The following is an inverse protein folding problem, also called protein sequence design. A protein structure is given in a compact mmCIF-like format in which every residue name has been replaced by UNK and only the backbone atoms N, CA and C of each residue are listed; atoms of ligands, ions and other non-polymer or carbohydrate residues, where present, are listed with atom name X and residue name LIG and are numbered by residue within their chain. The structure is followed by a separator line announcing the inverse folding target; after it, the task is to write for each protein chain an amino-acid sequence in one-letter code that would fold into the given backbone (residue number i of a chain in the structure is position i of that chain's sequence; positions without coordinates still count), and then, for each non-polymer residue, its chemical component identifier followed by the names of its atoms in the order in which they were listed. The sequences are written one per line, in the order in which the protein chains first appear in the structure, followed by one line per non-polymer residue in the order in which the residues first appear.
data_IF_686028545473
#
_entry.id   IF_686028545473
#
_cell.length_a   1.000
_cell.length_b   1.000
_cell.length_c   1.000
_cell.angle_alpha   90.00
_cell.angle_beta   90.00
_cell.angle_gamma   90.00
#
_symmetry.space_group_name_H-M   'P 1'
#
loop_
_entity.id
_entity.type
_entity.pdbx_description
1 polymer ?
#
# COMPACT_ATOMS: atom_id res chain seq x y z
N UNK A 1 -77.35 11.74 62.36
CA UNK A 1 -75.52 11.69 62.04
C UNK A 1 -75.78 11.54 60.15
N UNK A 2 -74.88 12.10 59.82
CA UNK A 2 -73.99 11.99 58.51
C UNK A 2 -74.69 11.11 57.62
N UNK A 3 -75.40 12.00 56.13
CA UNK A 3 -75.30 11.99 54.98
C UNK A 3 -75.36 10.70 54.24
N UNK A 4 -76.53 10.85 53.39
CA UNK A 4 -76.75 9.94 51.67
C UNK A 4 -76.10 10.40 51.14
N UNK A 5 -75.75 9.95 50.04
CA UNK A 5 -76.22 9.79 48.95
C UNK A 5 -74.79 9.14 47.87
N UNK A 6 -75.03 7.82 47.36
CA UNK A 6 -75.56 7.13 46.14
C UNK A 6 -74.86 7.55 45.03
N UNK A 7 -74.01 6.65 43.80
CA UNK A 7 -74.80 5.88 42.97
C UNK A 7 -73.79 5.33 41.86
N UNK A 8 -74.49 4.08 41.63
CA UNK A 8 -73.34 3.13 40.90
C UNK A 8 -72.95 3.36 39.20
N UNK A 9 -71.31 2.80 38.57
CA UNK A 9 -71.70 2.26 37.19
C UNK A 9 -72.70 2.46 35.92
N UNK A 10 -71.33 2.31 35.09
CA UNK A 10 -72.01 2.19 33.85
C UNK A 10 -70.49 1.80 32.92
N UNK A 11 -70.43 1.08 32.22
CA UNK A 11 -69.93 1.11 31.51
C UNK A 11 -69.32 1.76 30.19
N UNK A 12 -68.35 1.32 29.18
CA UNK A 12 -68.09 2.10 27.95
C UNK A 12 -68.64 1.69 26.37
N UNK A 13 -68.47 2.48 25.48
CA UNK A 13 -68.46 2.55 24.29
C UNK A 13 -67.05 2.53 23.45
N UNK A 14 -67.05 1.52 22.63
CA UNK A 14 -66.09 1.04 21.20
C UNK A 14 -65.88 2.58 20.66
N UNK A 15 -64.63 3.11 20.01
CA UNK A 15 -64.41 3.80 18.95
C UNK A 15 -62.66 3.56 19.13
N UNK A 16 -62.03 2.92 18.05
CA UNK A 16 -60.82 3.26 17.33
C UNK A 16 -60.07 4.45 16.75
N UNK A 17 -58.68 4.40 17.52
CA UNK A 17 -57.53 4.05 16.73
C UNK A 17 -56.47 3.61 17.13
N UNK A 18 -55.70 2.44 16.67
CA UNK A 18 -54.06 2.32 17.52
C UNK A 18 -53.53 3.29 16.67
N UNK A 19 -53.01 4.14 17.38
CA UNK A 19 -51.99 5.17 16.88
C UNK A 19 -50.58 5.02 17.39
N UNK A 20 -50.07 4.06 16.78
CA UNK A 20 -48.58 3.66 16.42
C UNK A 20 -47.09 4.80 17.35
N UNK A 21 -47.06 4.28 18.11
CA UNK A 21 -45.72 4.71 18.57
C UNK A 21 -44.46 4.06 18.23
N UNK A 22 -44.58 3.49 17.23
CA UNK A 22 -43.46 2.91 16.44
C UNK A 22 -42.34 3.67 15.80
N UNK A 23 -41.72 4.50 16.97
CA UNK A 23 -40.14 5.25 16.13
C UNK A 23 -38.65 4.51 15.84
N UNK A 24 -38.60 3.21 15.72
CA UNK A 24 -37.75 2.78 15.37
C UNK A 24 -37.90 2.11 13.75
N UNK A 25 -38.39 2.62 13.02
CA UNK A 25 -38.57 2.50 11.15
C UNK A 25 -37.79 3.85 10.53
N UNK A 26 -37.69 5.11 11.82
CA UNK A 26 -37.38 6.13 10.82
C UNK A 26 -35.97 6.47 10.34
N UNK A 27 -35.05 5.93 11.72
CA UNK A 27 -33.71 6.05 11.63
C UNK A 27 -33.17 5.13 10.82
N UNK A 28 -33.61 3.71 10.99
CA UNK A 28 -33.23 2.54 10.16
C UNK A 28 -33.20 3.09 8.69
N UNK A 29 -34.50 3.64 8.21
CA UNK A 29 -34.72 4.56 6.71
C UNK A 29 -33.74 5.25 6.79
N UNK A 30 -33.82 6.12 7.33
CA UNK A 30 -32.85 7.35 7.14
C UNK A 30 -31.20 6.93 6.89
N UNK A 31 -30.87 5.90 7.86
CA UNK A 31 -29.49 5.68 7.52
C UNK A 31 -29.45 4.40 6.11
N UNK A 32 -30.57 3.72 5.87
CA UNK A 32 -30.81 3.22 4.99
C UNK A 32 -30.70 3.87 3.48
N UNK A 33 -31.63 5.08 3.77
CA UNK A 33 -31.68 5.73 2.59
C UNK A 33 -29.93 6.98 2.45
N UNK A 34 -29.40 7.21 3.83
CA UNK A 34 -28.46 7.80 3.51
C UNK A 34 -26.97 6.92 2.99
N UNK A 35 -27.34 5.63 2.67
CA UNK A 35 -26.61 4.99 2.00
C UNK A 35 -25.43 3.89 2.92
N UNK A 36 -25.77 4.03 4.50
CA UNK A 36 -24.71 3.75 5.02
C UNK A 36 -24.55 2.24 5.14
N UNK A 37 -25.48 1.43 4.73
CA UNK A 37 -25.14 -0.02 4.52
C UNK A 37 -23.98 -0.45 3.37
N UNK A 38 -24.49 0.30 2.40
CA UNK A 38 -22.97 0.26 1.40
C UNK A 38 -21.86 0.37 1.53
N UNK A 39 -21.89 1.35 2.77
CA UNK A 39 -20.50 2.16 2.74
C UNK A 39 -20.13 1.05 3.74
N UNK A 40 -20.80 0.77 4.87
CA UNK A 40 -20.14 -0.33 6.00
C UNK A 40 -19.74 -1.34 5.47
N UNK A 41 -20.72 -1.98 4.46
CA UNK A 41 -20.32 -3.34 3.77
C UNK A 41 -18.83 -3.12 2.63
N UNK A 42 -18.87 -1.34 2.04
CA UNK A 42 -17.64 -1.51 1.39
C UNK A 42 -16.13 -1.54 2.04
N UNK A 43 -16.42 -0.78 3.38
CA UNK A 43 -15.29 -0.62 4.72
C UNK A 43 -15.30 -2.19 4.95
N UNK A 44 -16.15 -3.14 5.31
CA UNK A 44 -15.85 -4.23 5.68
C UNK A 44 -15.42 -5.38 4.45
N UNK A 45 -15.59 -5.34 3.77
CA UNK A 45 -14.98 -5.86 2.38
C UNK A 45 -13.76 -5.69 2.48
N UNK A 46 -13.41 -4.50 2.55
CA UNK A 46 -12.05 -4.09 2.59
C UNK A 46 -11.18 -4.37 3.94
N UNK A 47 -11.57 -4.42 4.77
CA UNK A 47 -11.19 -4.98 6.00
C UNK A 47 -10.92 -6.75 6.03
N UNK A 48 -12.05 -7.27 4.79
CA UNK A 48 -11.76 -8.79 5.09
C UNK A 48 -10.70 -9.00 4.20
N UNK A 49 -10.76 -8.20 2.55
CA UNK A 49 -9.52 -8.27 1.76
C UNK A 49 -8.13 -7.84 2.37
N UNK A 50 -7.89 -6.87 3.47
CA UNK A 50 -6.87 -6.68 3.81
C UNK A 50 -6.31 -8.05 5.21
N UNK A 51 -7.26 -8.75 5.86
CA UNK A 51 -7.25 -9.24 6.92
C UNK A 51 -6.28 -9.18 7.59
N UNK A 52 -7.04 -7.64 8.19
CA UNK A 52 -6.42 -6.64 9.30
C UNK A 52 -6.53 -7.80 10.56
N UNK A 53 -5.00 -7.70 11.28
CA UNK A 53 -5.36 -8.01 12.84
C UNK A 53 -5.63 -7.11 13.80
N UNK A 54 -6.08 -5.92 13.66
CA UNK A 54 -7.31 -4.78 14.40
C UNK A 54 -7.99 -4.17 13.12
N UNK A 55 -9.28 -5.41 13.13
CA UNK A 55 -10.21 -4.57 12.41
C UNK A 55 -11.13 -3.50 12.90
N UNK A 56 -10.98 -3.42 14.23
CA UNK A 56 -11.58 -1.94 14.81
C UNK A 56 -10.86 -0.38 14.16
N UNK A 57 -9.50 -0.68 15.02
CA UNK A 57 -8.49 0.18 14.27
C UNK A 57 -8.81 0.79 12.64
N UNK A 58 -8.68 -0.90 11.79
CA UNK A 58 -8.74 -0.31 10.56
C UNK A 58 -9.43 -0.09 9.86
N UNK A 59 -11.40 -0.07 10.78
CA UNK A 59 -12.30 0.68 10.36
C UNK A 59 -12.52 2.14 10.53
N UNK A 60 -11.78 2.79 12.01
CA UNK A 60 -11.46 3.89 12.18
C UNK A 60 -10.66 4.96 11.26
N UNK A 61 -9.65 4.01 11.18
CA UNK A 61 -8.74 4.66 10.08
C UNK A 61 -9.60 4.72 8.65
N UNK A 62 -10.43 3.52 8.61
CA UNK A 62 -10.89 3.85 6.86
C UNK A 62 -12.10 5.12 6.63
N UNK A 63 -12.85 5.09 8.04
CA UNK A 63 -13.38 6.35 7.71
C UNK A 63 -13.09 7.58 8.35
N UNK A 64 -11.99 7.51 8.85
CA UNK A 64 -10.75 8.48 8.88
C UNK A 64 -10.82 8.96 7.56
N UNK A 65 -10.10 8.31 6.64
CA UNK A 65 -9.66 8.28 5.55
C UNK A 65 -11.23 8.69 4.43
N UNK A 66 -12.07 8.32 4.40
CA UNK A 66 -13.36 8.22 3.47
C UNK A 66 -13.85 10.30 3.97
N UNK A 67 -14.28 9.86 5.07
CA UNK A 67 -14.27 11.78 5.55
C UNK A 67 -13.29 12.86 5.37
N UNK A 68 -11.62 12.48 5.00
CA UNK A 68 -11.21 13.62 4.61
C UNK A 68 -11.31 14.23 3.10
N UNK A 69 -12.12 12.79 2.30
CA UNK A 69 -12.33 13.50 0.72
C UNK A 69 -13.57 14.59 0.63
N UNK A 70 -14.24 14.52 1.40
CA UNK A 70 -15.57 14.95 1.96
C UNK A 70 -15.53 16.22 2.14
N UNK A 71 -14.40 17.04 2.97
CA UNK A 71 -14.01 17.85 3.22
C UNK A 71 -12.93 19.11 2.34
N UNK A 72 -12.69 18.46 1.08
CA UNK A 72 -11.69 18.51 0.36
C UNK A 72 -12.98 19.04 -1.04
N UNK A 73 -13.86 19.06 -0.92
CA UNK A 73 -14.69 19.84 -2.21
C UNK A 73 -15.02 21.17 -2.35
N UNK A 74 -15.20 21.88 -3.30
CA UNK A 74 -14.70 23.34 -3.58
C UNK A 74 -16.15 24.13 -3.53
N UNK A 75 -16.97 23.68 -2.60
CA UNK A 75 -18.32 24.12 -1.44
C UNK A 75 -18.14 24.71 -0.29
N UNK A 76 -17.35 26.28 -0.68
CA UNK A 76 -16.54 26.94 0.84
C UNK A 76 -16.01 28.16 0.35
N UNK A 77 -16.85 29.01 -0.49
CA UNK A 77 -15.81 30.38 -0.65
C UNK A 77 -16.62 31.35 0.40
N UNK A 78 -15.29 31.55 1.04
CA UNK A 78 -15.24 32.36 2.39
C UNK A 78 -13.91 33.35 1.49
N UNK A 79 -13.87 34.43 1.69
CA UNK A 79 -13.05 35.47 1.47
C UNK A 79 -11.77 35.58 2.47
N UNK A 80 -10.63 35.01 1.79
CA UNK A 80 -9.32 35.43 2.42
C UNK A 80 -8.10 35.04 1.57
N UNK A 81 -7.54 35.72 0.92
CA UNK A 81 -7.06 36.27 -0.64
C UNK A 81 -5.55 35.99 0.16
N UNK A 82 -4.90 35.49 1.47
CA UNK A 82 -3.42 35.47 1.82
C UNK A 82 -2.76 34.39 2.91
N UNK A 83 -3.39 33.01 2.18
CA UNK A 83 -2.64 31.61 3.06
C UNK A 83 -3.14 30.34 2.01
N UNK A 84 -2.48 30.76 0.55
CA UNK A 84 -3.06 29.87 -0.51
C UNK A 84 -1.64 28.65 -0.35
N UNK A 85 -0.54 28.89 0.19
CA UNK A 85 0.59 28.02 0.01
C UNK A 85 0.46 26.59 0.51
N UNK A 86 -0.05 27.09 2.32
CA UNK A 86 -0.32 25.85 3.14
C UNK A 86 -1.81 24.96 3.22
N UNK A 87 -2.44 25.37 2.30
CA UNK A 87 -3.95 24.75 1.88
C UNK A 87 -3.25 23.36 1.11
N UNK A 88 -2.82 24.11 -0.02
CA UNK A 88 -2.28 23.07 -0.99
C UNK A 88 -1.53 21.75 -0.65
N UNK A 89 -0.41 22.43 0.47
CA UNK A 89 0.59 21.39 1.29
C UNK A 89 0.08 20.77 1.96
N UNK A 90 -1.34 21.33 2.79
CA UNK A 90 -1.57 20.02 3.94
C UNK A 90 -2.66 19.20 2.84
N UNK A 91 -3.28 19.58 1.85
CA UNK A 91 -4.06 18.56 0.99
C UNK A 91 -2.85 17.39 -0.07
N UNK A 92 -2.04 18.01 -0.20
CA UNK A 92 -0.69 16.99 -1.00
C UNK A 92 -0.86 15.92 -0.05
N UNK A 93 -0.04 16.71 1.42
CA UNK A 93 0.00 15.40 2.23
C UNK A 93 -1.28 15.04 2.65
N UNK A 94 -2.41 15.19 2.50
CA UNK A 94 -3.96 14.02 2.78
C UNK A 94 -4.20 13.00 1.74
N UNK A 95 -3.53 13.80 0.46
CA UNK A 95 -3.79 12.02 -0.73
C UNK A 95 -2.47 11.39 -0.53
N UNK A 96 -1.00 11.90 -0.14
CA UNK A 96 -0.19 10.72 0.46
C UNK A 96 -0.46 9.90 1.44
N UNK A 97 -0.62 10.55 2.57
CA UNK A 97 -1.26 9.44 3.46
C UNK A 97 -2.66 8.40 3.27
N UNK A 98 -3.42 8.96 2.37
CA UNK A 98 -4.43 8.30 1.51
C UNK A 98 -3.70 7.00 0.80
N UNK A 99 -3.04 7.31 -0.44
CA UNK A 99 -1.90 6.73 -1.09
C UNK A 99 -1.42 5.18 -0.21
N UNK A 100 -0.73 5.63 0.60
CA UNK A 100 0.19 4.88 1.53
C UNK A 100 -0.72 4.20 2.55
N UNK A 101 -2.34 4.76 3.38
CA UNK A 101 -3.30 3.71 3.36
C UNK A 101 -3.09 2.24 2.74
N UNK A 102 -3.73 3.13 0.90
CA UNK A 102 -4.22 2.02 0.60
C UNK A 102 -3.04 0.70 -0.03
N UNK A 103 -1.60 0.94 -0.30
CA UNK A 103 -0.53 0.27 -0.35
C UNK A 103 -0.36 -0.20 0.89
N UNK A 104 -1.28 0.16 1.98
CA UNK A 104 -0.44 -1.01 2.64
C UNK A 104 -1.84 -1.93 3.25
N UNK A 105 -2.80 -1.86 2.86
CA UNK A 105 -4.31 -2.45 2.61
C UNK A 105 -4.09 -4.05 2.24
N UNK A 106 -3.00 -4.53 1.78
CA UNK A 106 -2.81 -5.56 1.43
C UNK A 106 -1.74 -6.25 1.23
N UNK A 107 -0.90 -7.23 1.75
CA UNK A 107 -0.15 -8.22 1.10
C UNK A 107 0.78 -7.87 -0.07
N UNK A 108 1.81 -7.36 -0.66
CA UNK A 108 2.46 -7.58 -1.81
C UNK A 108 2.08 -9.03 -2.40
N UNK A 109 2.37 -10.38 -1.66
CA UNK A 109 1.85 -11.31 -2.55
C UNK A 109 0.35 -11.47 -3.01
N UNK A 110 -0.64 -10.42 -2.69
CA UNK A 110 -1.65 -10.84 -2.94
C UNK A 110 -1.87 -10.39 -4.08
N UNK A 111 -1.71 -10.84 -4.98
CA UNK A 111 -1.58 -9.84 -7.01
C UNK A 111 -2.57 -9.00 -7.31
N UNK A 112 -3.95 -9.38 -7.12
CA UNK A 112 -4.92 -8.74 -7.77
C UNK A 112 -5.17 -7.36 -6.43
N UNK A 113 -5.43 -8.21 -4.85
CA UNK A 113 -5.81 -6.62 -4.45
C UNK A 113 -4.14 -5.84 -4.55
N UNK A 114 -3.44 -5.96 -4.30
CA UNK A 114 -2.21 -5.01 -3.78
C UNK A 114 -1.98 -4.23 -5.22
N UNK A 115 -2.30 -5.00 -6.85
CA UNK A 115 -2.39 -4.34 -7.93
C UNK A 115 -3.24 -2.90 -8.09
N UNK A 116 -4.38 -3.44 -7.56
CA UNK A 116 -5.48 -2.51 -7.73
C UNK A 116 -5.63 -1.54 -6.47
N UNK A 117 -4.87 -1.76 -5.43
CA UNK A 117 -4.63 -0.89 -4.29
C UNK A 117 -3.23 0.38 -4.98
N UNK A 118 -2.46 -0.21 -5.13
CA UNK A 118 -1.34 0.26 -6.01
C UNK A 118 -1.86 1.41 -7.59
N UNK A 119 -2.63 0.71 -8.38
CA UNK A 119 -3.70 1.85 -8.84
C UNK A 119 -4.25 2.94 -8.39
N UNK A 120 -5.04 2.72 -7.14
CA UNK A 120 -5.77 3.53 -6.33
C UNK A 120 -4.62 4.70 -6.17
N UNK A 121 -3.82 3.86 -5.31
CA UNK A 121 -2.78 4.90 -5.01
C UNK A 121 -1.75 5.88 -5.84
N UNK A 122 -1.34 5.42 -7.22
CA UNK A 122 -1.10 6.28 -8.18
C UNK A 122 -2.16 7.77 -8.46
N UNK A 123 -3.54 6.89 -8.72
CA UNK A 123 -4.64 8.02 -9.42
C UNK A 123 -5.04 9.05 -7.74
N UNK A 124 -4.52 8.50 -6.71
CA UNK A 124 -4.49 9.93 -6.07
C UNK A 124 -3.30 10.45 -5.94
N UNK A 125 -2.24 10.14 -6.65
CA UNK A 125 -0.83 11.12 -5.97
C UNK A 125 -0.98 11.89 -7.65
N UNK A 126 -1.26 11.11 -8.45
CA UNK A 126 -1.28 12.08 -10.05
C UNK A 126 -2.10 13.42 -9.76
N UNK A 127 -3.45 13.08 -9.31
CA UNK A 127 -4.39 14.41 -9.31
C UNK A 127 -3.76 15.70 -8.38
N UNK A 128 -2.59 15.63 -8.04
CA UNK A 128 -2.19 16.53 -7.00
C UNK A 128 -0.78 17.27 -8.29
N UNK A 129 -0.82 17.17 -9.17
CA UNK A 129 -0.10 18.21 -10.85
C UNK A 129 -0.94 19.20 -11.46
N UNK A 130 -2.08 18.16 -11.12
CA UNK A 130 -3.24 19.39 -12.19
C UNK A 130 -3.78 21.24 -11.53
N UNK A 131 -3.81 20.98 -10.51
CA UNK A 131 -4.15 22.00 -9.33
C UNK A 131 -2.75 22.95 -9.68
N UNK A 132 -1.89 23.09 -9.70
CA UNK A 132 -0.65 24.18 -9.99
C UNK A 132 -1.06 24.65 -11.39
N UNK A 133 -1.55 23.87 -12.38
CA UNK A 133 -1.10 24.75 -13.46
C UNK A 133 -2.93 25.15 -13.88
N UNK A 134 -3.67 24.80 -13.69
CA UNK A 134 -4.83 25.53 -13.87
C UNK A 134 -4.70 27.04 -13.24
N UNK A 135 -3.74 27.46 -12.38
CA UNK A 135 -3.67 28.86 -11.75
C UNK A 135 -2.82 29.70 -12.28
N UNK A 136 -2.04 29.18 -13.95
CA UNK A 136 -1.05 29.88 -14.61
C UNK A 136 -1.46 30.13 -16.16
N UNK A 137 -2.53 30.04 -16.13
CA UNK A 137 -3.36 30.69 -17.16
C UNK A 137 -4.17 32.26 -17.27
N UNK A 138 -3.00 33.09 -17.99
CA UNK A 138 -2.95 34.39 -18.45
C UNK A 138 -4.45 34.54 -18.70
N UNK A 139 -4.86 35.39 -18.37
CA UNK A 139 -6.47 35.57 -19.08
C UNK A 139 -6.33 36.59 -20.46
N UNK A 140 -6.76 35.92 -21.61
CA UNK A 140 -6.65 36.90 -22.75
C UNK A 140 -7.33 36.82 -23.53
N UNK A 141 -8.26 38.14 -23.39
CA UNK A 141 -9.60 37.89 -24.55
C UNK A 141 -9.26 37.88 -25.69
N UNK A 142 -9.81 37.26 -26.63
CA UNK A 142 -10.57 37.44 -27.62
C UNK A 142 -10.53 36.13 -28.89
N UNK A 143 -11.54 35.89 -29.33
CA UNK A 143 -12.37 34.26 -29.98
C UNK A 143 -12.19 33.94 -31.32
N UNK A 144 -11.97 32.51 -31.51
CA UNK A 144 -12.81 32.05 -32.34
C UNK A 144 -13.39 30.98 -32.39
N UNK A 145 -14.09 30.82 -32.92
CA UNK A 145 -15.16 29.32 -32.82
C UNK A 145 -14.34 28.83 -33.63
N UNK A 146 -14.10 27.42 -33.69
CA UNK A 146 -14.14 26.46 -34.97
C UNK A 146 -14.35 24.75 -34.42
N UNK A 147 -16.04 24.60 -34.72
CA UNK A 147 -16.18 23.15 -34.78
C UNK A 147 -15.52 22.52 -35.73
N UNK A 148 -15.17 21.41 -34.68
CA UNK A 148 -14.99 20.09 -35.16
C UNK A 148 -15.23 19.27 -34.46
N UNK A 149 -15.73 17.77 -34.92
CA UNK A 149 -16.06 16.67 -34.12
C UNK A 149 -15.53 15.90 -33.56
N UNK A 150 -15.43 15.18 -32.49
CA UNK A 150 -15.26 13.51 -32.24
C UNK A 150 -14.16 12.90 -32.41
N UNK A 151 -12.99 13.33 -31.39
CA UNK A 151 -11.93 12.25 -31.00
C UNK A 151 -11.27 12.88 -29.66
N UNK A 152 -12.29 11.75 -29.21
CA UNK A 152 -11.55 11.22 -27.28
C UNK A 152 -9.70 11.08 -27.68
N UNK A 153 -9.62 12.27 -27.81
CA UNK A 153 -7.81 12.58 -27.10
C UNK A 153 -7.98 12.26 -25.70
N UNK A 154 -7.43 11.23 -25.10
CA UNK A 154 -6.25 11.01 -24.31
C UNK A 154 -5.74 12.53 -23.35
N UNK A 155 -6.87 13.02 -22.57
CA UNK A 155 -6.06 14.01 -21.80
C UNK A 155 -5.04 13.70 -21.21
N UNK A 156 -3.83 14.85 -21.75
CA UNK A 156 -2.77 14.51 -21.38
C UNK A 156 -1.80 13.42 -20.55
N UNK A 157 -1.07 12.91 -21.00
CA UNK A 157 -0.05 12.58 -19.81
C UNK A 157 0.23 12.54 -18.42
N UNK A 158 -0.72 12.31 -17.76
CA UNK A 158 -0.09 12.88 -16.09
C UNK A 158 0.38 11.44 -15.67
N UNK A 159 1.69 12.20 -15.00
CA UNK A 159 1.82 11.31 -13.64
C UNK A 159 2.57 11.48 -12.91
N UNK A 160 2.72 10.77 -11.71
CA UNK A 160 3.03 11.36 -10.32
C UNK A 160 4.38 11.88 -10.31
N UNK A 161 4.52 12.40 -9.76
CA UNK A 161 5.59 14.26 -9.41
C UNK A 161 6.52 13.31 -8.64
N UNK A 162 7.92 13.37 -9.15
CA UNK A 162 9.14 12.48 -8.69
C UNK A 162 9.31 12.73 -6.69
N UNK A 163 9.26 14.28 -7.07
CA UNK A 163 9.02 14.13 -5.30
C UNK A 163 8.35 13.56 -4.92
N UNK A 164 6.91 13.23 -4.67
CA UNK A 164 5.60 12.47 -3.85
C UNK A 164 6.41 10.92 -4.35
N UNK A 165 6.87 10.47 -5.54
CA UNK A 165 7.27 9.29 -5.90
C UNK A 165 8.22 8.69 -4.42
N UNK A 166 9.24 9.62 -4.50
CA UNK A 166 10.26 9.40 -3.63
C UNK A 166 10.10 9.55 -2.24
N UNK A 167 9.35 10.11 -1.85
CA UNK A 167 8.50 10.42 -0.63
C UNK A 167 7.49 9.08 -0.18
N UNK A 168 6.93 8.55 -1.20
CA UNK A 168 6.02 7.63 -0.77
C UNK A 168 7.26 6.35 -0.78
N UNK A 169 8.01 6.45 -1.38
CA UNK A 169 9.25 5.35 -1.07
C UNK A 169 9.35 4.86 -0.09
N UNK A 170 10.08 6.63 0.24
CA UNK A 170 10.70 6.34 1.40
C UNK A 170 9.94 5.90 3.19
N UNK A 171 8.48 6.69 2.80
CA UNK A 171 7.61 5.96 3.86
C UNK A 171 7.25 4.40 4.07
N UNK A 172 6.93 3.67 2.41
CA UNK A 172 6.66 2.19 2.63
C UNK A 172 8.20 1.64 3.18
N UNK A 173 9.80 2.22 3.04
CA UNK A 173 10.87 1.39 3.82
C UNK A 173 10.48 1.66 5.36
N UNK A 174 10.05 2.62 5.95
CA UNK A 174 10.34 2.99 6.66
C UNK A 174 8.91 2.65 7.53
N UNK A 175 8.01 2.36 7.55
CA UNK A 175 6.94 2.11 8.16
C UNK A 175 6.69 0.35 8.07
N UNK A 176 7.52 -0.27 6.93
CA UNK A 176 8.02 -1.68 6.97
C UNK A 176 9.03 -1.87 7.95
N UNK A 177 9.53 -0.53 8.95
CA UNK A 177 10.57 -1.28 9.89
C UNK A 177 11.76 -1.00 9.38
N UNK A 178 12.37 -1.02 8.15
CA UNK A 178 13.67 -0.58 7.48
C UNK A 178 13.90 0.24 7.71
N UNK A 179 15.18 0.44 8.48
CA UNK A 179 16.16 1.82 8.68
C UNK A 179 16.52 2.40 7.91
N UNK A 180 16.54 3.79 8.13
CA UNK A 180 16.64 4.52 6.60
C UNK A 180 18.12 4.58 6.18
N UNK A 181 19.00 4.26 6.75
CA UNK A 181 20.81 3.85 6.49
C UNK A 181 20.43 2.80 5.48
N UNK A 182 19.59 1.74 5.13
CA UNK A 182 19.68 0.34 5.30
C UNK A 182 18.95 0.97 3.85
N UNK A 183 17.80 1.43 3.71
CA UNK A 183 17.07 1.59 2.21
C UNK A 183 17.16 2.86 1.44
N UNK A 184 18.55 3.30 1.78
CA UNK A 184 18.80 4.77 0.94
C UNK A 184 19.62 3.95 -0.23
N UNK A 185 20.53 3.01 0.25
CA UNK A 185 20.83 2.51 -1.18
C UNK A 185 20.13 2.20 -2.54
N UNK A 186 19.09 1.25 -1.87
CA UNK A 186 17.86 1.10 -2.92
C UNK A 186 16.90 2.50 -3.01
N UNK A 187 16.64 3.47 -2.18
CA UNK A 187 16.11 4.49 -2.86
C UNK A 187 16.65 5.10 -3.61
N UNK A 188 18.25 5.57 -3.51
CA UNK A 188 19.02 6.20 -4.38
C UNK A 188 19.12 5.29 -5.92
N UNK A 189 18.85 4.21 -6.10
CA UNK A 189 18.46 3.51 -7.45
C UNK A 189 17.13 3.77 -8.06
N UNK A 190 16.16 3.94 -7.02
CA UNK A 190 14.88 4.06 -7.19
C UNK A 190 14.49 5.61 -7.50
N UNK A 191 15.02 6.47 -7.20
CA UNK A 191 14.79 7.76 -7.38
C UNK A 191 14.93 8.44 -8.78
N UNK A 192 14.07 9.30 -8.26
CA UNK A 192 13.18 10.50 -9.63
C UNK A 192 13.71 11.66 -9.06
N UNK A 193 13.44 13.10 -10.23
CA UNK A 193 13.97 13.71 -9.52
C UNK A 193 12.29 14.69 -9.13
N UNK A 194 12.33 16.05 -8.37
CA UNK A 194 11.18 16.24 -7.69
C UNK A 194 9.92 16.68 -8.88
N UNK A 195 10.68 16.98 -10.47
CA UNK A 195 10.00 17.56 -11.25
C UNK A 195 9.80 16.51 -12.31
N UNK A 196 10.36 15.30 -11.89
CA UNK A 196 10.15 14.07 -13.42
C UNK A 196 8.52 13.97 -12.67
N UNK A 197 8.14 13.37 -14.20
CA UNK A 197 6.42 12.55 -14.30
C UNK A 197 7.04 11.61 -14.41
N UNK A 198 6.47 10.60 -12.99
CA UNK A 198 6.77 8.82 -12.85
C UNK A 198 5.45 8.23 -13.37
N UNK A 199 5.74 7.41 -14.72
CA UNK A 199 4.41 7.06 -15.59
C UNK A 199 4.01 5.63 -13.98
N UNK A 200 3.19 5.11 -14.81
CA UNK A 200 2.20 3.53 -13.43
C UNK A 200 3.76 3.04 -13.61
N UNK A 201 3.91 2.25 -14.41
CA UNK A 201 5.04 1.07 -14.52
C UNK A 201 5.84 1.23 -13.62
N UNK A 202 6.58 2.44 -13.80
CA UNK A 202 7.68 2.68 -13.01
C UNK A 202 7.67 3.13 -11.36
N UNK A 203 5.63 3.79 -11.00
CA UNK A 203 5.62 4.17 -10.18
C UNK A 203 5.05 2.29 -9.25
N UNK A 204 4.85 1.79 -9.87
CA UNK A 204 4.12 0.48 -9.47
C UNK A 204 5.33 -0.47 -9.09
N UNK A 205 6.69 -0.42 -10.37
CA UNK A 205 7.46 -1.20 -10.06
C UNK A 205 8.34 -0.62 -8.41
N UNK A 206 8.34 0.62 -8.35
CA UNK A 206 8.96 1.17 -6.93
C UNK A 206 8.52 0.75 -5.97
N UNK A 207 6.95 0.83 -6.09
CA UNK A 207 6.59 0.26 -4.66
C UNK A 207 6.37 -0.92 -4.57
N UNK A 208 6.18 -1.72 -5.39
CA UNK A 208 6.14 -3.35 -5.31
C UNK A 208 7.80 -3.52 -4.94
N UNK A 209 8.84 -3.59 -5.54
CA UNK A 209 10.12 -3.33 -4.85
C UNK A 209 10.39 -3.59 -3.55
N UNK A 210 9.99 -1.60 -3.09
CA UNK A 210 10.10 -1.39 -1.81
C UNK A 210 9.37 -2.57 -0.34
N UNK A 211 7.97 -2.66 -1.01
CA UNK A 211 7.44 -3.83 -0.33
C UNK A 211 8.18 -5.08 -0.19
N UNK A 212 8.77 -5.38 -0.67
CA UNK A 212 9.03 -6.92 -0.88
C UNK A 212 10.49 -6.83 -0.28
N UNK A 213 11.60 -5.70 -0.28
CA UNK A 213 12.68 -5.17 0.00
C UNK A 213 12.50 -5.51 2.15
N UNK A 214 11.07 -4.56 1.84
CA UNK A 214 10.89 -4.13 3.74
C UNK A 214 10.60 -5.75 4.10
N UNK A 215 9.53 -6.65 3.75
CA UNK A 215 9.63 -7.94 3.97
C UNK A 215 10.61 -9.10 4.08
N UNK A 216 11.80 -8.60 2.79
CA UNK A 216 13.25 -9.29 2.76
C UNK A 216 13.82 -8.90 3.97
N UNK A 217 14.21 -7.93 4.16
CA UNK A 217 14.97 -7.12 5.44
C UNK A 217 14.41 -8.12 6.76
N UNK A 218 12.92 -7.73 7.37
CA UNK A 218 12.31 -7.93 8.47
C UNK A 218 12.36 -9.70 8.57
N UNK A 219 12.19 -10.12 7.49
CA UNK A 219 12.45 -12.08 7.34
C UNK A 219 14.09 -12.18 7.71
N UNK A 220 15.28 -11.19 7.13
CA UNK A 220 16.55 -11.06 7.33
C UNK A 220 16.88 -10.98 8.28
N UNK A 221 16.37 -9.97 9.65
CA UNK A 221 16.37 -9.44 10.92
C UNK A 221 16.40 -10.43 11.88
N UNK A 222 14.65 -11.24 11.41
CA UNK A 222 14.28 -12.41 12.08
C UNK A 222 15.18 -13.67 12.20
N UNK A 223 15.84 -13.82 10.93
CA UNK A 223 16.89 -14.75 11.07
C UNK A 223 17.72 -14.63 11.33
N UNK A 224 18.45 -13.75 11.41
CA UNK A 224 19.67 -13.26 12.48
C UNK A 224 19.59 -13.11 14.32
N UNK A 225 17.98 -13.12 14.31
CA UNK A 225 17.80 -13.18 15.79
C UNK A 225 18.35 -14.46 16.40
N UNK A 226 17.62 -15.52 15.10
CA UNK A 226 17.29 -16.90 15.48
C UNK A 226 18.83 -17.71 15.39
N UNK A 227 19.78 -17.45 14.87
CA UNK A 227 21.20 -17.20 14.83
C UNK A 227 21.62 -16.56 16.09
N UNK A 228 21.09 -15.41 16.63
CA UNK A 228 22.07 -15.44 17.57
C UNK A 228 21.55 -15.75 19.01
N UNK A 229 22.32 -16.43 20.19
CA UNK A 229 22.25 -16.89 21.17
C UNK A 229 21.92 -15.69 22.26
N UNK A 230 21.38 -15.43 22.67
CA UNK A 230 20.99 -14.64 23.46
C UNK A 230 21.28 -14.06 24.79
N UNK A 231 22.40 -15.26 25.28
CA UNK A 231 23.13 -15.15 26.39
C UNK A 231 24.62 -15.30 25.96
N UNK A 232 24.97 -15.39 24.51
CA UNK A 232 26.16 -15.31 24.13
C UNK A 232 26.68 -14.45 23.43
N UNK A 233 26.23 -12.86 23.39
CA UNK A 233 26.44 -11.99 22.44
C UNK A 233 26.02 -12.01 20.64
N UNK A 234 27.19 -10.86 20.17
CA UNK A 234 27.09 -11.44 18.68
C UNK A 234 26.88 -12.28 18.08
N UNK A 235 26.30 -12.60 17.14
CA UNK A 235 26.09 -14.04 16.39
C UNK A 235 27.75 -13.81 16.05
N UNK A 236 28.65 -15.35 15.79
CA UNK A 236 29.51 -15.97 14.83
C UNK A 236 29.47 -15.42 13.32
N UNK A 237 30.58 -14.38 13.58
CA UNK A 237 30.43 -13.93 11.77
C UNK A 237 30.43 -15.02 10.82
N UNK A 238 31.18 -16.44 10.96
CA UNK A 238 31.14 -17.75 10.09
C UNK A 238 29.99 -18.56 10.14
N UNK A 239 28.86 -18.19 10.65
CA UNK A 239 27.47 -18.52 10.83
C UNK A 239 26.34 -17.81 10.09
N UNK A 240 26.93 -16.43 10.45
CA UNK A 240 26.14 -14.95 9.28
C UNK A 240 26.51 -15.44 8.27
N UNK A 241 27.84 -15.22 7.59
CA UNK A 241 28.05 -15.64 6.49
C UNK A 241 27.68 -16.91 5.72
N UNK A 242 27.82 -17.74 6.17
CA UNK A 242 26.65 -19.07 5.98
C UNK A 242 26.14 -18.73 5.19
N UNK A 243 24.89 -18.07 6.61
CA UNK A 243 23.25 -17.63 6.57
C UNK A 243 23.25 -17.06 5.09
N UNK A 244 23.76 -15.98 4.91
CA UNK A 244 23.83 -14.99 3.95
C UNK A 244 24.04 -15.43 2.68
N UNK A 245 25.59 -16.70 2.41
CA UNK A 245 25.66 -17.50 1.22
C UNK A 245 24.46 -17.91 1.16
N UNK A 246 23.75 -18.67 1.83
CA UNK A 246 22.75 -19.42 1.14
C UNK A 246 21.64 -18.74 0.85
N UNK A 247 21.12 -17.41 1.25
CA UNK A 247 19.81 -16.76 0.80
C UNK A 247 20.98 -15.90 -0.62
N UNK A 248 21.90 -15.51 -1.00
CA UNK A 248 22.78 -15.58 -1.68
C UNK A 248 22.44 -16.46 -3.16
N UNK A 249 22.89 -17.62 -2.69
CA UNK A 249 22.61 -18.42 -3.93
C UNK A 249 21.05 -19.18 -4.24
N UNK A 250 20.23 -18.17 -3.15
CA UNK A 250 18.96 -19.29 -3.74
C UNK A 250 18.18 -17.89 -4.68
N UNK A 251 18.71 -16.44 -4.06
CA UNK A 251 18.47 -15.49 -4.89
C UNK A 251 19.12 -15.24 -6.01
N UNK A 252 19.96 -15.93 -6.75
CA UNK A 252 20.68 -16.22 -7.83
C UNK A 252 19.89 -17.45 -8.36
N UNK A 253 19.47 -18.43 -7.96
CA UNK A 253 19.01 -19.51 -8.79
C UNK A 253 17.45 -18.96 -9.08
N UNK A 254 17.01 -18.08 -8.56
CA UNK A 254 15.87 -17.16 -9.35
C UNK A 254 16.37 -16.29 -9.88
N UNK A 255 17.49 -16.05 -10.74
CA UNK A 255 17.35 -14.95 -11.38
C UNK A 255 17.94 -15.82 -12.74
N UNK A 256 17.69 -16.93 -13.24
CA UNK A 256 18.21 -16.90 -14.61
C UNK A 256 18.22 -16.22 -16.13
N UNK A 257 19.44 -15.99 -16.74
CA UNK A 257 18.76 -15.34 -18.37
C UNK A 257 17.48 -15.34 -18.58
N UNK A 258 17.10 -13.98 -18.90
CA UNK A 258 15.98 -13.64 -19.79
C UNK A 258 15.92 -14.58 -21.11
N UNK A 259 15.27 -14.98 -21.77
CA UNK A 259 15.71 -15.71 -23.00
C UNK A 259 15.56 -14.82 -24.13
N UNK A 260 16.79 -14.33 -24.43
CA UNK A 260 17.22 -13.19 -25.83
C UNK A 260 16.52 -14.00 -26.99
N UNK A 261 15.43 -14.82 -27.02
CA UNK A 261 14.54 -15.50 -28.34
C UNK A 261 13.17 -15.45 -28.15
N UNK A 262 13.12 -14.38 -29.62
CA UNK A 262 12.14 -14.37 -30.45
C UNK A 262 10.82 -13.42 -30.12
N UNK A 263 11.50 -11.90 -30.65
CA UNK A 263 10.64 -10.91 -31.51
C UNK A 263 10.10 -11.62 -32.04
N UNK A 264 8.48 -12.20 -31.85
CA UNK A 264 7.49 -12.51 -32.74
C UNK A 264 6.12 -12.57 -32.14
N UNK A 265 5.09 -11.51 -32.77
CA UNK A 265 3.99 -11.04 -31.68
C UNK A 265 2.82 -12.55 -31.43
N UNK A 266 3.44 -13.89 -31.53
CA UNK A 266 2.09 -15.04 -32.38
C UNK A 266 2.02 -15.87 -31.64
N UNK A 267 2.58 -15.94 -30.27
CA UNK A 267 2.85 -17.27 -29.97
C UNK A 267 2.04 -17.69 -28.22
N UNK A 268 1.19 -17.49 -27.70
CA UNK A 268 0.45 -17.93 -26.49
C UNK A 268 1.27 -19.10 -25.80
N UNK A 269 2.32 -19.88 -26.57
CA UNK A 269 2.58 -21.34 -25.90
C UNK A 269 3.86 -20.96 -25.41
N UNK A 270 4.46 -19.99 -25.88
CA UNK A 270 6.02 -19.58 -25.42
C UNK A 270 5.99 -19.02 -23.86
N UNK A 271 4.54 -18.05 -24.07
CA UNK A 271 4.46 -17.28 -22.50
C UNK A 271 4.31 -18.19 -21.18
N UNK A 272 3.26 -19.32 -21.61
CA UNK A 272 3.13 -20.31 -20.57
C UNK A 272 4.46 -21.37 -20.19
N UNK A 273 5.05 -21.58 -21.60
CA UNK A 273 6.59 -22.59 -20.92
C UNK A 273 7.84 -21.04 -20.23
N UNK A 274 7.72 -20.09 -20.54
CA UNK A 274 8.72 -19.23 -19.86
C UNK A 274 7.82 -19.05 -18.01
N UNK A 275 6.49 -19.15 -17.55
CA UNK A 275 5.92 -18.98 -16.85
C UNK A 275 6.31 -19.84 -15.87
N UNK A 276 6.15 -21.40 -16.43
CA UNK A 276 6.63 -22.37 -15.69
C UNK A 276 8.62 -23.10 -15.52
N UNK A 277 9.00 -22.27 -16.57
CA UNK A 277 10.69 -22.02 -16.13
C UNK A 277 10.86 -20.80 -15.09
N UNK A 278 9.94 -19.94 -14.95
CA UNK A 278 10.35 -19.08 -13.55
C UNK A 278 9.83 -19.90 -12.53
N UNK A 279 8.66 -20.47 -12.47
CA UNK A 279 8.07 -21.65 -11.51
C UNK A 279 9.10 -22.20 -10.70
N UNK A 280 9.57 -23.04 -11.61
CA UNK A 280 10.72 -24.19 -11.19
C UNK A 280 11.89 -23.93 -10.93
N UNK A 281 12.13 -22.32 -11.42
CA UNK A 281 13.61 -21.77 -10.35
C UNK A 281 13.09 -21.19 -9.06
N UNK A 282 11.90 -20.82 -9.36
CA UNK A 282 11.70 -20.35 -7.68
C UNK A 282 11.89 -21.34 -6.67
N UNK A 283 11.14 -22.58 -7.09
CA UNK A 283 10.88 -24.06 -6.46
C UNK A 283 12.25 -24.17 -6.29
N UNK A 284 13.35 -24.86 -7.10
CA UNK A 284 14.80 -24.79 -6.97
C UNK A 284 15.07 -23.77 -5.71
N UNK A 285 15.15 -22.15 -5.90
CA UNK A 285 15.69 -21.95 -4.83
C UNK A 285 14.97 -21.81 -3.62
N UNK A 286 13.67 -22.02 -3.65
CA UNK A 286 13.14 -22.45 -2.54
C UNK A 286 13.36 -23.68 -1.70
N UNK A 287 14.09 -24.52 -2.32
CA UNK A 287 14.78 -25.68 -2.00
C UNK A 287 16.08 -25.53 -1.36
N UNK A 288 16.90 -24.19 -1.72
CA UNK A 288 18.48 -24.15 -1.36
C UNK A 288 18.47 -23.36 -0.17
N UNK A 289 17.04 -22.66 0.35
CA UNK A 289 16.92 -21.91 1.30
C UNK A 289 15.98 -23.02 2.49
N UNK A 290 15.80 -23.92 1.97
CA UNK A 290 15.09 -25.31 3.06
C UNK A 290 16.06 -25.27 4.50
N UNK A 291 15.49 -25.52 5.39
CA UNK A 291 15.65 -25.84 6.79
C UNK A 291 16.73 -26.57 6.92
N UNK A 292 17.23 -27.53 5.99
CA UNK A 292 17.73 -28.71 5.93
C UNK A 292 19.55 -28.24 5.26
N UNK A 293 18.67 -27.52 4.65
CA UNK A 293 20.21 -26.76 3.18
C UNK A 293 20.88 -25.43 4.66
N UNK A 294 20.27 -24.92 5.10
CA UNK A 294 20.30 -24.10 6.10
C UNK A 294 21.30 -24.57 7.09
N UNK A 295 20.59 -25.50 8.10
CA UNK A 295 21.54 -25.93 8.77
C UNK A 295 22.46 -26.78 8.70
N UNK A 296 22.77 -27.64 7.40
CA UNK A 296 24.30 -28.23 6.77
C UNK A 296 25.08 -27.16 6.70
N UNK A 297 24.97 -25.79 5.68
CA UNK A 297 25.70 -24.44 5.80
C UNK A 297 26.46 -24.08 7.12
N UNK A 298 25.19 -24.18 8.34
CA UNK A 298 25.62 -23.64 9.76
C UNK A 298 26.31 -24.29 10.46
N UNK A 299 26.55 -25.75 10.04
CA UNK A 299 27.37 -26.96 10.76
C UNK A 299 28.69 -27.07 10.01
N UNK A 300 28.10 -26.71 8.95
CA UNK A 300 30.10 -26.50 8.20
C UNK A 300 30.66 -25.65 8.30
N UNK A 301 30.07 -23.97 9.05
CA UNK A 301 31.00 -23.00 9.25
C UNK A 301 31.50 -23.42 10.74
N UNK A 302 30.96 -23.81 11.56
CA UNK A 302 31.32 -24.31 13.02
C UNK A 302 32.58 -24.57 12.96
N UNK A 303 32.85 -25.27 12.08
CA UNK A 303 34.30 -25.94 11.59
C UNK A 303 35.21 -25.22 11.13
N UNK A 304 35.18 -24.18 10.52
CA UNK A 304 35.84 -23.66 9.32
C UNK A 304 36.22 -22.12 9.33
N UNK A 305 34.78 -21.08 9.94
CA UNK A 305 34.67 -20.08 9.39
C UNK A 305 35.73 -19.00 9.87
N UNK A 306 35.69 -17.69 9.53
CA UNK A 306 36.67 -16.70 10.16
C UNK A 306 36.18 -16.26 11.33
N UNK A 307 37.11 -16.28 12.60
CA UNK A 307 37.15 -15.88 13.70
C UNK A 307 36.09 -14.00 14.02
N UNK A 308 35.52 -14.38 14.72
CA UNK A 308 34.74 -12.85 15.33
C UNK A 308 33.16 -13.05 14.96
N UNK A 309 32.83 -11.80 15.28
CA UNK A 309 31.55 -11.55 15.27
C UNK A 309 30.80 -10.92 14.38
N UNK A 310 29.45 -10.84 14.20
CA UNK A 310 28.95 -9.60 12.75
C UNK A 310 27.62 -9.06 13.73
N UNK A 311 27.50 -8.45 14.37
CA UNK A 311 26.44 -7.64 14.96
C UNK A 311 25.16 -7.69 13.55
N UNK A 312 23.86 -7.08 14.25
CA UNK A 312 22.65 -7.18 13.78
C UNK A 312 22.79 -6.62 12.68
N UNK A 313 23.24 -4.83 12.51
CA UNK A 313 23.54 -3.95 11.57
C UNK A 313 24.20 -4.48 10.28
N UNK A 314 25.05 -5.39 10.87
CA UNK A 314 26.04 -5.54 9.78
C UNK A 314 25.69 -6.72 8.57
N UNK A 315 24.81 -7.60 9.38
CA UNK A 315 24.50 -8.44 8.78
C UNK A 315 23.22 -8.11 7.83
N UNK A 316 22.04 -7.76 8.78
CA UNK A 316 20.90 -6.44 7.45
C UNK A 316 21.92 -5.86 7.08
N UNK A 317 22.67 -5.21 6.42
CA UNK A 317 23.01 -4.50 5.32
C UNK A 317 23.59 -5.38 4.87
N UNK A 318 24.72 -6.26 5.06
CA UNK A 318 24.56 -7.29 4.11
C UNK A 318 23.63 -8.26 3.08
N UNK A 319 22.76 -8.56 3.91
CA UNK A 319 21.51 -8.71 3.49
C UNK A 319 21.04 -8.15 2.55
N UNK A 320 20.84 -6.57 2.78
CA UNK A 320 20.27 -5.33 1.76
C UNK A 320 20.88 -5.43 0.80
N UNK A 321 22.54 -5.78 0.53
CA UNK A 321 23.14 -5.39 -0.35
C UNK A 321 23.17 -6.79 -1.29
N UNK A 322 22.70 -8.05 -0.58
CA UNK A 322 22.60 -8.79 -1.77
C UNK A 322 21.08 -8.53 -3.07
N UNK A 323 20.20 -8.20 -2.04
CA UNK A 323 19.07 -7.94 -2.63
C UNK A 323 19.03 -6.52 -3.61
N UNK A 324 19.25 -5.46 -3.18
CA UNK A 324 19.97 -4.35 -3.87
C UNK A 324 20.69 -4.45 -5.18
N UNK A 325 21.58 -5.10 -5.52
CA UNK A 325 22.56 -5.87 -6.34
C UNK A 325 21.54 -6.15 -7.51
N UNK A 326 20.37 -6.71 -6.99
CA UNK A 326 19.22 -7.45 -8.18
C UNK A 326 18.73 -6.17 -8.67
N UNK A 327 18.20 -5.33 -7.98
CA UNK A 327 17.13 -4.47 -8.65
C UNK A 327 17.37 -3.57 -9.41
N UNK A 328 16.71 -4.00 -10.55
CA UNK A 328 16.88 -3.78 -11.92
C UNK A 328 16.18 -1.91 -11.66
N UNK A 329 16.49 -1.54 -12.54
CA UNK A 329 15.80 0.17 -12.73
C UNK A 329 15.25 0.33 -13.60
N UNK A 330 14.16 0.41 -14.18
CA UNK A 330 13.63 0.89 -15.15
C UNK A 330 12.99 2.01 -15.05
N UNK A 331 13.75 3.06 -15.71
CA UNK A 331 13.66 4.26 -16.35
C UNK A 331 13.57 4.28 -18.09
#
# INVERSE_FOLDING_TARGET
MAEKEKRRSAAIPSGMSAGKAIKPDSDVEFLSQAGVGDLLRGALLKMVEARSDDPIGFLADHFCNLASVTDSSPAGCGEDEQMNGAGACAQEQQHLNRALWHLRLAHHSQRSAFSNNVRVAYDLLNVSGCQRQAAEAPDGPDGSCSDDPIGAGEAGGGGVRGGLYTQTLQCLCSEGGVPASTSAPLLRRLHCQDHEVVPYDVFRHGVLTCAVFSDYIWQSQKLYAEVCCPHEGPASRALCLAVLGTLKEALETSAGCEPDCCVNANNKAYACVESNVKAIRYLEASAKISPNRLAQAMDGARSRGPGGSMDAKEFENAAADLFITRVKVVF
#
